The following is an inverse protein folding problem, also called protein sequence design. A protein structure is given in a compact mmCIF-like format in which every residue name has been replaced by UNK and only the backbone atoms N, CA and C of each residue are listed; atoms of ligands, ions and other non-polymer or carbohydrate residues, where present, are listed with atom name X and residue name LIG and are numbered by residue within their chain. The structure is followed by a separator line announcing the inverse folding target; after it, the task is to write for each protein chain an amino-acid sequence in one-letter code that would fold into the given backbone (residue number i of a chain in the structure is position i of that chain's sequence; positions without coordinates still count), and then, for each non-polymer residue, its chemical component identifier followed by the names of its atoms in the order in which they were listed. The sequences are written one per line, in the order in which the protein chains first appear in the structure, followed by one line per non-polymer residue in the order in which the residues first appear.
data_IF_124724802932
#
_entry.id   IF_124724802932
#
_cell.length_a   1.000
_cell.length_b   1.000
_cell.length_c   1.000
_cell.angle_alpha   90.00
_cell.angle_beta   90.00
_cell.angle_gamma   90.00
#
_symmetry.space_group_name_H-M   'P 1'
#
loop_
_entity.id
_entity.type
_entity.pdbx_description
1 polymer ?
#
# COMPACT_ATOMS: atom_id res chain seq x y z
N UNK A 1 19.15 10.61 11.59
CA UNK A 1 17.76 10.61 11.17
C UNK A 1 17.87 11.64 9.84
N UNK A 2 18.58 12.41 9.46
CA UNK A 2 18.85 13.15 8.28
C UNK A 2 19.27 12.85 7.20
N UNK A 3 20.20 11.53 7.66
CA UNK A 3 20.85 10.44 6.53
C UNK A 3 19.50 9.83 6.12
N UNK A 4 18.62 9.10 6.35
CA UNK A 4 17.80 8.33 5.98
C UNK A 4 16.80 9.45 5.54
N UNK A 5 16.20 10.69 5.30
CA UNK A 5 15.82 11.26 5.17
C UNK A 5 16.33 11.82 3.78
N UNK A 6 17.33 11.61 3.59
CA UNK A 6 18.37 12.26 2.30
C UNK A 6 18.38 10.87 1.38
N UNK A 7 18.18 9.72 1.88
CA UNK A 7 18.54 8.73 1.12
C UNK A 7 16.97 8.43 0.37
N UNK A 8 16.19 8.96 1.26
CA UNK A 8 14.51 8.67 0.78
C UNK A 8 14.44 9.47 -0.37
N UNK A 9 14.54 10.75 0.16
CA UNK A 9 14.48 12.27 -1.15
C UNK A 9 15.36 11.64 -2.55
N UNK A 10 16.35 11.01 -2.06
CA UNK A 10 16.97 10.25 -3.46
C UNK A 10 16.60 9.19 -4.71
N UNK A 11 16.28 8.51 -3.55
CA UNK A 11 15.15 7.44 -4.09
C UNK A 11 13.64 6.93 -3.65
N UNK A 12 12.91 8.10 -4.31
CA UNK A 12 11.43 8.03 -3.69
C UNK A 12 10.89 6.87 -4.39
N UNK A 13 11.50 6.07 -5.00
CA UNK A 13 10.46 5.21 -6.08
C UNK A 13 11.02 3.60 -5.21
N UNK A 14 12.00 3.72 -4.46
CA UNK A 14 12.33 2.33 -3.85
C UNK A 14 11.33 2.58 -2.67
N UNK A 15 10.92 3.95 -1.78
CA UNK A 15 10.49 4.26 -1.28
C UNK A 15 8.56 3.31 -1.15
N UNK A 16 8.01 4.18 -2.39
CA UNK A 16 7.27 4.21 -2.91
C UNK A 16 6.95 2.12 -3.25
N UNK A 17 7.74 1.80 -4.12
CA UNK A 17 7.90 0.49 -4.33
C UNK A 17 7.77 -0.53 -2.17
N UNK A 18 8.71 -0.33 -1.36
CA UNK A 18 8.47 -0.63 -0.08
C UNK A 18 6.95 -0.53 0.80
N UNK A 19 6.45 0.72 0.90
CA UNK A 19 5.37 0.91 1.03
C UNK A 19 4.38 -0.18 0.28
N UNK A 20 4.38 -0.30 -1.21
CA UNK A 20 3.41 -0.84 -1.54
C UNK A 20 3.65 -2.29 -1.57
N UNK A 21 4.64 -3.00 -1.36
CA UNK A 21 5.11 -4.06 -0.69
C UNK A 21 4.53 -4.88 0.53
N UNK A 22 4.59 -3.02 2.21
CA UNK A 22 4.46 -3.43 3.03
C UNK A 22 2.47 -3.54 3.23
N UNK A 23 1.81 -2.93 1.90
CA UNK A 23 0.44 -3.25 1.64
C UNK A 23 -0.33 -4.43 1.27
N UNK A 24 0.87 -5.17 0.90
CA UNK A 24 0.61 -6.33 0.15
C UNK A 24 1.09 -7.32 0.93
N UNK A 25 1.73 -6.72 2.28
CA UNK A 25 2.38 -7.75 3.08
C UNK A 25 1.15 -7.73 4.35
N UNK A 26 0.65 -6.75 4.30
CA UNK A 26 -0.58 -6.59 4.99
C UNK A 26 -1.84 -7.09 4.74
N UNK A 27 -1.94 -7.94 3.73
CA UNK A 27 -3.21 -8.10 3.23
C UNK A 27 -2.76 -10.08 3.15
N UNK A 28 -1.90 -9.96 2.93
CA UNK A 28 -1.37 -11.74 2.93
C UNK A 28 -1.46 -12.23 4.51
N UNK A 29 -0.62 -11.01 5.63
CA UNK A 29 -0.29 -11.65 6.49
C UNK A 29 -1.98 -11.01 7.42
N UNK A 30 -2.63 -10.75 7.19
CA UNK A 30 -3.93 -10.42 7.96
C UNK A 30 -3.55 -9.31 8.82
N UNK A 31 -2.80 -8.10 8.77
CA UNK A 31 -2.83 -6.82 9.26
C UNK A 31 -3.88 -6.31 9.78
N UNK A 32 -4.67 -6.82 11.08
CA UNK A 32 -5.90 -5.97 11.62
C UNK A 32 -5.68 -4.55 11.65
N UNK A 33 -4.52 -4.52 11.69
CA UNK A 33 -4.12 -2.32 12.67
C UNK A 33 -4.56 -2.00 11.12
N UNK A 34 -4.68 -2.70 9.91
CA UNK A 34 -4.43 -1.91 8.76
C UNK A 34 -5.33 -2.27 7.49
N UNK A 35 -6.23 -3.57 8.08
CA UNK A 35 -7.35 -3.61 7.74
C UNK A 35 -8.61 -3.27 8.60
N UNK A 36 -8.41 -2.50 9.30
CA UNK A 36 -9.31 -1.85 10.51
C UNK A 36 -10.69 -1.21 9.84
N UNK A 37 -11.63 -1.61 9.74
CA UNK A 37 -12.71 -0.94 8.60
C UNK A 37 -13.40 0.16 9.54
N UNK A 38 -12.77 0.13 11.02
CA UNK A 38 -13.19 1.13 12.13
C UNK A 38 -12.70 2.96 11.80
N UNK A 39 -12.19 3.00 10.74
CA UNK A 39 -11.30 4.51 10.76
C UNK A 39 -12.01 5.12 9.17
N UNK A 40 -12.41 4.19 8.37
CA UNK A 40 -12.37 4.53 6.70
C UNK A 40 -13.64 3.79 6.43
N UNK A 41 -14.64 5.17 5.86
CA UNK A 41 -15.73 4.87 5.40
C UNK A 41 -15.86 4.04 4.09
N UNK A 42 -14.52 4.15 3.52
CA UNK A 42 -14.03 3.18 2.20
C UNK A 42 -14.20 1.82 2.81
N UNK A 43 -13.32 1.82 3.57
CA UNK A 43 -13.29 0.09 3.93
C UNK A 43 -14.08 -0.13 4.66
N UNK A 44 -15.07 0.50 5.32
CA UNK A 44 -16.50 -0.23 6.19
C UNK A 44 -17.65 -0.92 4.59
N UNK A 45 -17.08 0.39 4.01
CA UNK A 45 -18.71 0.03 2.59
C UNK A 45 -17.86 -1.03 1.85
N UNK A 46 -16.34 -1.85 1.37
CA UNK A 46 -15.88 -2.68 1.53
C UNK A 46 -16.47 -3.87 2.58
N UNK A 47 -16.27 -3.61 3.55
CA UNK A 47 -16.54 -4.65 4.74
C UNK A 47 -18.26 -4.99 4.60
N UNK A 48 -18.94 -4.39 4.22
CA UNK A 48 -20.32 -4.45 4.59
C UNK A 48 -20.97 -4.91 3.20
N UNK A 49 -19.91 -4.60 1.76
CA UNK A 49 -20.44 -5.13 0.32
C UNK A 49 -19.75 -6.20 0.17
N UNK A 50 -18.38 -6.71 0.39
CA UNK A 50 -17.53 -8.15 0.88
C UNK A 50 -17.02 -9.05 1.89
N UNK A 51 -17.45 -8.40 2.91
CA UNK A 51 -16.73 -8.52 3.97
C UNK A 51 -15.18 -9.11 4.34
N UNK A 52 -15.08 -9.07 5.07
CA UNK A 52 -13.36 -9.19 5.36
C UNK A 52 -12.35 -9.51 4.36
N UNK A 53 -13.18 -11.10 4.01
CA UNK A 53 -12.35 -11.58 2.27
C UNK A 53 -11.85 -10.10 1.56
N UNK A 54 -13.01 -9.40 1.70
CA UNK A 54 -12.98 -8.33 0.47
C UNK A 54 -12.39 -6.90 0.75
N UNK A 55 -12.36 -6.82 2.07
CA UNK A 55 -11.19 -5.47 2.00
C UNK A 55 -9.40 -6.29 1.75
N UNK A 56 -9.16 -7.37 2.52
CA UNK A 56 -8.08 -7.79 2.05
C UNK A 56 -7.98 -7.78 0.13
N UNK A 57 -8.65 -7.95 -0.23
CA UNK A 57 -8.22 -8.35 -1.52
C UNK A 57 -8.36 -7.24 -2.61
N UNK A 58 -9.03 -6.07 -2.02
CA UNK A 58 -8.59 -4.30 -1.96
C UNK A 58 -7.40 -3.63 -1.89
N UNK A 59 -6.95 -4.13 -0.43
CA UNK A 59 -5.98 -3.60 0.26
C UNK A 59 -4.75 -3.99 -0.67
N UNK A 60 -4.67 -5.77 -1.27
CA UNK A 60 -3.85 -6.07 -2.00
C UNK A 60 -3.90 -5.36 -3.20
N UNK A 61 -4.86 -5.17 -3.77
CA UNK A 61 -4.74 -4.17 -5.49
C UNK A 61 -4.49 -3.03 -4.70
N UNK A 62 -4.85 -2.16 -4.35
CA UNK A 62 -4.54 -1.55 -4.21
C UNK A 62 -2.77 -1.03 -3.58
N UNK A 63 -2.13 -2.11 -3.08
CA UNK A 63 -0.77 -2.17 -2.96
C UNK A 63 -0.05 -2.63 -4.13
N UNK A 64 -0.54 -3.59 -5.14
CA UNK A 64 0.06 -3.36 -6.19
C UNK A 64 -0.42 -2.36 -7.25
N UNK A 65 -1.14 -1.37 -7.41
CA UNK A 65 -1.12 -0.28 -7.94
C UNK A 65 -0.43 0.59 -7.69
N UNK A 66 -0.08 1.01 -6.67
CA UNK A 66 1.20 1.91 -5.91
C UNK A 66 2.51 1.76 -6.52
N UNK A 67 2.56 0.22 -6.08
CA UNK A 67 3.94 -0.14 -6.72
C UNK A 67 3.75 -0.15 -8.39
N UNK A 68 2.76 -0.30 -9.31
CA UNK A 68 3.12 -0.33 -10.48
C UNK A 68 3.19 1.24 -10.99
N UNK A 69 2.82 2.03 -10.44
CA UNK A 69 2.34 3.63 -10.36
C UNK A 69 3.83 4.00 -10.14
N UNK A 70 4.91 3.41 -9.39
CA UNK A 70 6.27 3.80 -8.88
C UNK A 70 7.35 3.43 -9.69
N UNK A 71 6.94 2.12 -10.27
CA UNK A 71 7.90 1.40 -11.38
C UNK A 71 7.96 2.18 -12.65
N UNK A 72 6.77 2.56 -13.02
CA UNK A 72 6.55 3.60 -14.27
C UNK A 72 7.08 5.06 -13.87
N UNK A 73 6.96 5.52 -12.75
CA UNK A 73 7.58 6.99 -12.35
C UNK A 73 9.08 6.24 -12.71
N UNK A 74 9.45 5.53 -12.08
CA UNK A 74 10.97 5.46 -12.12
C UNK A 74 11.22 5.05 -13.82
N UNK A 75 10.91 4.38 -14.47
CA UNK A 75 11.18 4.31 -16.17
C UNK A 75 10.50 5.28 -16.71
N UNK A 76 10.01 6.22 -16.34
CA UNK A 76 9.67 7.45 -16.89
C UNK A 76 10.58 9.04 -16.52
N UNK A 77 11.25 8.43 -15.58
CA UNK A 77 12.45 9.80 -15.13
C UNK A 77 13.33 8.96 -15.53
N UNK A 78 14.13 7.59 -16.12
CA UNK A 78 15.14 7.41 -16.00
C UNK A 78 15.79 7.81 -17.31
#
# INVERSE_FOLDING_TARGET
MESLIKYIKENPHLFGILVGLLFLLAAIFNWNWLLEAAGSRFMMFIYERFGDSGVRIVTGIIGTIIIICFIMDWIIRK
#
